data_IF_796252815035
#
_entry.id   IF_796252815035
#
_cell.length_a   1.000
_cell.length_b   1.000
_cell.length_c   1.000
_cell.angle_alpha   90.00
_cell.angle_beta   90.00
_cell.angle_gamma   90.00
#
_symmetry.space_group_name_H-M   'P 1'
#
loop_
_entity.id
_entity.type
_entity.pdbx_description
1 polymer ?
#
# COMPACT_ATOMS: atom_id res chain seq x y z
N UNK A 1 7.05 17.37 7.90
CA UNK A 1 8.31 16.86 6.95
C UNK A 1 7.78 16.33 5.51
N UNK A 2 7.99 17.58 4.55
CA UNK A 2 8.12 17.08 3.30
C UNK A 2 8.80 16.10 2.60
N UNK A 3 8.65 15.01 2.08
CA UNK A 3 9.78 13.75 1.69
C UNK A 3 9.10 14.06 0.62
N UNK A 4 10.30 15.16 -0.41
CA UNK A 4 10.17 14.97 -1.78
C UNK A 4 11.34 14.51 -2.24
N UNK A 5 11.67 13.14 -2.02
CA UNK A 5 12.63 12.34 -2.18
C UNK A 5 11.62 11.34 -3.25
N UNK A 6 12.09 11.03 -4.60
CA UNK A 6 11.47 10.74 -5.56
C UNK A 6 12.08 9.49 -5.02
N UNK A 7 11.68 8.28 -4.41
CA UNK A 7 11.65 7.15 -4.33
C UNK A 7 11.31 6.07 -5.01
N UNK A 8 12.60 5.35 -5.99
CA UNK A 8 12.53 3.96 -6.96
C UNK A 8 12.24 3.39 -6.10
N UNK A 9 11.69 2.30 -6.93
CA UNK A 9 11.54 0.72 -6.25
C UNK A 9 12.61 -0.05 -5.19
N UNK A 10 13.81 0.26 -5.69
CA UNK A 10 14.81 -0.37 -5.37
C UNK A 10 14.58 0.64 -3.99
N UNK A 11 15.17 1.46 -3.57
CA UNK A 11 14.56 2.27 -2.41
C UNK A 11 13.64 1.77 -1.58
N UNK A 12 12.59 1.94 -2.28
CA UNK A 12 11.12 1.34 -1.15
C UNK A 12 11.08 0.26 -0.75
N UNK A 13 11.49 -0.65 -1.68
CA UNK A 13 11.94 -2.41 -1.58
C UNK A 13 13.23 -2.36 -0.12
N UNK A 14 13.64 -2.17 -0.46
CA UNK A 14 14.87 -2.18 0.86
C UNK A 14 14.09 -1.39 2.07
N UNK A 15 13.34 -0.26 2.29
CA UNK A 15 13.30 0.23 3.17
C UNK A 15 11.73 -0.46 4.15
N UNK A 16 10.47 -1.46 3.18
CA UNK A 16 9.74 -2.30 3.12
C UNK A 16 9.76 -3.69 4.03
N UNK A 17 11.01 -3.88 3.41
CA UNK A 17 10.96 -4.88 3.05
C UNK A 17 12.33 -6.07 3.81
N UNK A 18 13.26 -4.64 4.41
CA UNK A 18 14.18 -4.90 5.29
C UNK A 18 14.45 -6.24 5.85
N UNK A 19 13.72 -6.95 5.82
CA UNK A 19 13.79 -8.80 6.46
C UNK A 19 13.47 -9.37 5.91
N UNK A 20 13.33 -9.35 4.40
CA UNK A 20 13.65 -10.08 3.19
C UNK A 20 14.70 -9.54 2.31
N UNK A 21 14.66 -10.69 1.40
CA UNK A 21 15.73 -10.46 0.57
C UNK A 21 15.30 -9.58 -1.16
N UNK A 22 15.00 -7.96 -0.47
CA UNK A 22 14.51 -6.94 -1.51
C UNK A 22 15.24 -7.23 -3.01
N UNK A 23 16.46 -8.05 -3.39
CA UNK A 23 16.86 -7.62 -4.46
C UNK A 23 16.20 -8.94 -4.93
N UNK A 24 15.86 -9.94 -4.32
CA UNK A 24 14.97 -11.15 -5.03
C UNK A 24 13.42 -10.78 -5.39
N UNK A 25 13.06 -10.02 -4.94
CA UNK A 25 11.94 -9.19 -4.78
C UNK A 25 11.48 -8.06 -5.53
N UNK A 26 12.82 -7.53 -6.12
CA UNK A 26 13.00 -6.49 -7.37
C UNK A 26 12.80 -7.20 -8.68
N UNK A 27 13.85 -8.10 -8.87
CA UNK A 27 13.94 -9.12 -9.87
C UNK A 27 12.53 -9.71 -10.39
N UNK A 28 11.78 -9.79 -9.61
CA UNK A 28 10.52 -10.50 -9.33
C UNK A 28 9.53 -9.32 -10.09
N UNK A 29 9.88 -8.29 -9.92
CA UNK A 29 8.93 -7.19 -10.24
C UNK A 29 8.54 -6.72 -11.23
N UNK A 30 7.11 -6.82 -11.69
CA UNK A 30 6.68 -6.64 -13.28
C UNK A 30 6.47 -5.35 -13.88
N UNK A 31 6.34 -4.64 -12.28
CA UNK A 31 5.48 -3.50 -12.92
C UNK A 31 5.89 -2.93 -10.92
N UNK A 32 6.10 -1.82 -11.51
CA UNK A 32 6.00 -0.60 -10.12
C UNK A 32 5.77 0.71 -10.38
N UNK A 33 4.71 1.45 -10.68
CA UNK A 33 4.07 2.39 -10.81
C UNK A 33 3.16 3.22 -9.38
N UNK A 34 3.33 4.51 -9.66
CA UNK A 34 2.46 5.30 -8.33
C UNK A 34 0.97 5.05 -9.01
N UNK A 35 0.78 5.09 -7.39
CA UNK A 35 -0.84 4.67 -7.53
C UNK A 35 -1.41 5.82 -6.85
N UNK A 36 -2.92 6.24 -6.50
CA UNK A 36 -3.45 6.85 -5.94
C UNK A 36 -2.67 7.70 -4.33
N UNK A 37 -2.84 8.69 -3.91
CA UNK A 37 -2.48 9.46 -2.79
C UNK A 37 -4.22 8.90 -1.89
N UNK A 38 -3.97 8.40 -0.79
CA UNK A 38 -5.15 8.43 -0.04
C UNK A 38 -4.77 8.99 1.45
N UNK A 39 -5.97 9.95 2.08
CA UNK A 39 -5.53 10.73 3.42
C UNK A 39 -6.67 9.69 4.59
N UNK A 40 -5.70 9.73 5.79
CA UNK A 40 -6.65 9.08 6.86
C UNK A 40 -6.46 10.29 7.59
N UNK A 41 -7.74 10.35 8.53
CA UNK A 41 -7.65 11.56 9.45
C UNK A 41 -7.84 11.14 10.97
N UNK A 42 -6.99 11.32 11.59
CA UNK A 42 -7.33 10.50 12.93
C UNK A 42 -7.66 11.82 14.09
N UNK A 43 -7.74 11.59 15.20
CA UNK A 43 -8.45 12.86 15.90
C UNK A 43 -7.25 13.90 16.15
N UNK A 44 -5.87 13.38 16.21
CA UNK A 44 -4.71 14.46 16.45
C UNK A 44 -4.23 14.88 15.05
N UNK A 45 -4.50 14.04 14.11
CA UNK A 45 -2.99 14.16 13.15
C UNK A 45 -3.96 13.79 11.32
N UNK A 46 -3.35 13.87 10.44
CA UNK A 46 -3.70 13.81 9.61
C UNK A 46 -2.62 12.75 8.51
N UNK A 47 -3.08 11.75 7.91
CA UNK A 47 -1.74 11.26 7.31
C UNK A 47 -2.20 11.33 5.72
N UNK A 48 -1.17 11.95 5.07
CA UNK A 48 -1.09 11.54 3.27
C UNK A 48 -0.06 10.22 3.13
N UNK A 49 -0.71 9.59 2.39
CA UNK A 49 0.21 8.12 1.86
C UNK A 49 -0.04 7.81 0.45
N UNK A 50 1.17 8.37 -0.03
CA UNK A 50 1.93 7.68 -1.17
C UNK A 50 1.18 6.06 -1.71
N UNK A 51 0.15 5.48 -2.28
CA UNK A 51 0.14 3.75 -2.42
C UNK A 51 1.03 3.97 -4.08
N UNK A 52 2.18 2.79 -3.77
CA UNK A 52 2.77 2.23 -4.94
C UNK A 52 2.10 0.80 -5.17
N UNK A 53 1.54 0.76 -6.58
CA UNK A 53 1.29 -0.88 -7.01
C UNK A 53 2.59 -1.43 -7.68
N UNK A 54 2.74 -2.90 -6.69
CA UNK A 54 3.51 -3.53 -7.66
C UNK A 54 2.93 -4.68 -8.38
N UNK A 55 3.29 -4.95 -9.55
CA UNK A 55 3.09 -6.61 -9.62
C UNK A 55 4.18 -7.32 -9.94
N UNK A 56 4.38 -8.66 -9.33
CA UNK A 56 4.77 -9.69 -9.47
C UNK A 56 4.42 -10.89 -9.90
N UNK A 57 5.95 -11.32 -10.40
CA UNK A 57 5.41 -12.44 -11.52
C UNK A 57 4.71 -14.51 -10.59
N UNK A 58 5.76 -14.49 -9.64
CA UNK A 58 5.49 -15.56 -8.80
C UNK A 58 5.48 -14.81 -7.45
N UNK A 59 4.40 -16.15 -6.66
CA UNK A 59 4.71 -16.04 -4.99
C UNK A 59 5.73 -16.37 -4.48
N UNK A 60 6.48 -14.79 -4.34
CA UNK A 60 8.05 -14.28 -3.75
C UNK A 60 7.70 -15.44 -2.55
N UNK A 61 8.77 -16.18 -1.36
CA UNK A 61 8.31 -16.45 -0.30
C UNK A 61 8.74 -15.68 0.87
N UNK A 62 7.72 -15.21 1.46
CA UNK A 62 8.39 -14.42 2.60
C UNK A 62 8.71 -15.29 3.81
N UNK A 63 9.62 -14.73 4.13
CA UNK A 63 10.61 -15.34 5.25
C UNK A 63 9.83 -14.96 6.80
N UNK A 64 9.50 -13.16 6.32
CA UNK A 64 8.96 -12.61 8.08
C UNK A 64 7.88 -13.40 8.40
N UNK A 65 7.48 -13.33 9.61
CA UNK A 65 6.08 -14.08 10.26
C UNK A 65 5.72 -12.86 10.18
N UNK A 66 5.36 -11.80 9.68
CA UNK A 66 4.91 -10.66 9.99
C UNK A 66 4.28 -10.44 8.54
N UNK A 67 4.38 -11.35 7.42
CA UNK A 67 4.19 -10.97 6.03
C UNK A 67 3.37 -12.14 5.21
N UNK A 68 2.32 -11.48 4.79
CA UNK A 68 1.26 -12.84 4.09
C UNK A 68 0.90 -12.58 2.87
N UNK A 69 1.07 -12.72 2.54
CA UNK A 69 -0.05 -13.11 1.23
C UNK A 69 -1.41 -13.61 1.58
N UNK A 70 -2.39 -11.99 0.80
CA UNK A 70 -3.79 -12.41 1.55
C UNK A 70 -4.51 -12.03 0.22
N UNK A 71 -5.99 -13.08 -0.43
CA UNK A 71 -6.08 -12.63 -1.29
C UNK A 71 -7.05 -11.07 -1.22
N UNK A 72 -7.21 -10.65 -2.20
CA UNK A 72 -8.33 -9.16 -1.50
C UNK A 72 -9.51 -10.25 -1.57
N UNK A 73 -9.79 -10.83 -1.79
CA UNK A 73 -11.19 -11.61 -1.73
C UNK A 73 -11.51 -11.77 0.59
N UNK A 74 -10.25 -11.65 0.27
CA UNK A 74 -10.37 -12.24 2.34
C UNK A 74 -9.64 -10.79 2.99
N UNK A 75 -9.95 -9.35 2.40
CA UNK A 75 -9.23 -8.59 2.86
C UNK A 75 -10.14 -8.09 4.14
N UNK A 76 -11.14 -8.15 4.57
CA UNK A 76 -12.07 -8.28 4.78
C UNK A 76 -12.09 -8.49 6.58
N UNK A 77 -11.57 -9.81 6.93
CA UNK A 77 -11.12 -10.32 7.77
C UNK A 77 -10.13 -10.12 8.66
N UNK A 78 -8.94 -9.51 7.96
CA UNK A 78 -8.01 -8.86 8.72
C UNK A 78 -7.95 -8.09 9.05
N UNK A 79 -8.84 -7.34 9.99
CA UNK A 79 -8.44 -6.02 10.55
C UNK A 79 -7.90 -4.93 10.32
N UNK A 80 -7.80 -5.00 8.73
CA UNK A 80 -7.61 -3.65 8.23
C UNK A 80 -8.63 -2.16 8.61
N UNK A 81 -7.77 -0.83 8.64
CA UNK A 81 -8.40 -0.13 9.02
C UNK A 81 -8.88 0.55 7.70
N UNK A 82 -10.08 1.24 7.70
CA UNK A 82 -11.09 1.80 6.72
C UNK A 82 -10.45 2.30 5.63
N UNK A 83 -10.08 3.13 5.55
CA UNK A 83 -8.73 3.74 4.32
C UNK A 83 -8.38 2.67 3.42
N UNK A 84 -8.02 1.99 4.12
CA UNK A 84 -7.20 0.52 3.49
C UNK A 84 -8.20 -0.28 2.94
N UNK A 85 -8.88 -1.10 3.14
CA UNK A 85 -10.26 -1.60 2.80
C UNK A 85 -10.83 -1.13 2.02
N UNK A 86 -11.00 0.41 1.73
CA UNK A 86 -11.71 1.62 0.71
C UNK A 86 -10.98 0.85 -0.73
N UNK A 87 -9.69 1.56 -0.35
CA UNK A 87 -8.89 1.61 -1.61
C UNK A 87 -8.61 -0.04 -2.34
N UNK A 88 -8.22 -1.01 -1.65
CA UNK A 88 -8.28 -2.17 -2.30
C UNK A 88 -9.18 -3.03 -2.70
N UNK A 89 -10.69 -2.16 -2.14
CA UNK A 89 -11.90 -2.86 -2.72
C UNK A 89 -11.93 -2.30 -4.26
N UNK A 90 -11.13 -1.02 -4.40
CA UNK A 90 -11.95 -0.52 -5.34
C UNK A 90 -13.44 0.33 -5.45
N UNK A 91 -13.60 0.23 -4.00
CA UNK A 91 -14.80 1.02 -3.83
C UNK A 91 -14.06 2.56 -3.40
N UNK A 92 -15.05 3.89 -4.01
CA UNK A 92 -15.32 5.01 -3.38
C UNK A 92 -16.16 5.30 -2.54
N UNK A 93 -15.39 5.64 -1.58
CA UNK A 93 -16.33 6.57 -0.44
C UNK A 93 -16.24 8.05 -0.65
N UNK A 94 -16.38 8.16 -1.51
CA UNK A 94 -17.03 9.55 -1.99
C UNK A 94 -18.62 9.69 -1.33
N UNK A 95 -18.85 10.01 0.07
CA UNK A 95 -20.09 10.10 0.87
C UNK A 95 -19.54 11.02 1.64
N UNK A 96 -19.82 12.41 1.05
CA UNK A 96 -19.37 13.40 1.75
C UNK A 96 -19.56 14.72 1.33
N UNK A 97 -18.81 14.94 0.04
CA UNK A 97 -18.72 16.51 -0.92
C UNK A 97 -19.50 17.01 -1.31
N UNK A 98 -20.97 16.46 -1.43
CA UNK A 98 -21.84 17.04 -2.27
C UNK A 98 -23.50 17.61 -1.71
N UNK A 99 -23.12 18.30 -0.81
CA UNK A 99 -23.99 19.22 -0.19
C UNK A 99 -23.55 20.41 0.68
N UNK A 100 -23.54 21.31 -0.83
CA UNK A 100 -23.57 22.73 -0.19
C UNK A 100 -24.94 23.24 -1.05
N UNK A 101 -25.99 23.62 -0.49
CA UNK A 101 -26.74 24.61 -0.50
C UNK A 101 -26.48 25.65 -0.82
#
# INVERSE_FOLDING_TARGET
VLILTTINAAQLFELMLSREDAAALLKSCQSFEPGETIKHIFTHRRLWMQIWKVSIADSVQLTGDSLKWISLRQIGKHGLPQPIKVLLQGVSLTRGDDLRN
#
